data_IF_425327914875
#
_entry.id   IF_425327914875
#
_cell.length_a   1.000
_cell.length_b   1.000
_cell.length_c   1.000
_cell.angle_alpha   90.00
_cell.angle_beta   90.00
_cell.angle_gamma   90.00
#
_symmetry.space_group_name_H-M   'P 1'
#
loop_
_entity.id
_entity.type
_entity.pdbx_description
1 polymer ?
#
# COMPACT_ATOMS: atom_id res chain seq x y z
N UNK A 1 -61.61 -33.45 27.93
CA UNK A 1 -60.46 -32.20 28.41
C UNK A 1 -59.28 -32.34 27.69
N UNK A 2 -59.38 -31.74 26.39
CA UNK A 2 -57.66 -31.85 25.81
C UNK A 2 -57.03 -30.68 26.22
N UNK A 3 -55.87 -31.20 26.85
CA UNK A 3 -54.87 -29.58 27.49
C UNK A 3 -53.88 -29.77 25.98
N UNK A 4 -53.80 -29.14 25.13
CA UNK A 4 -52.94 -28.30 24.64
C UNK A 4 -51.52 -27.51 25.00
N UNK A 5 -50.46 -28.38 25.37
CA UNK A 5 -49.35 -27.37 25.69
C UNK A 5 -48.66 -26.60 24.63
N UNK A 6 -48.91 -25.21 24.97
CA UNK A 6 -48.02 -24.56 24.34
C UNK A 6 -46.16 -24.36 24.17
N UNK A 7 -45.91 -25.31 23.47
CA UNK A 7 -44.20 -25.37 24.02
C UNK A 7 -43.75 -23.62 22.93
N UNK A 8 -43.30 -23.10 24.32
CA UNK A 8 -42.32 -21.82 24.13
C UNK A 8 -40.83 -22.23 23.69
N UNK A 9 -40.90 -22.29 22.57
CA UNK A 9 -39.30 -21.93 22.10
C UNK A 9 -38.74 -20.61 22.16
N UNK A 10 -38.09 -20.55 23.46
CA UNK A 10 -37.21 -19.60 23.69
C UNK A 10 -35.78 -19.49 22.09
N UNK A 11 -35.92 -18.82 21.79
CA UNK A 11 -35.46 -18.83 20.70
C UNK A 11 -33.65 -17.94 21.76
N UNK A 12 -32.61 -19.29 21.49
CA UNK A 12 -31.55 -18.45 22.21
C UNK A 12 -31.01 -17.12 21.13
N UNK A 13 -30.85 -16.31 21.53
CA UNK A 13 -29.97 -15.26 20.78
C UNK A 13 -28.66 -15.57 20.00
N UNK A 14 -28.33 -15.81 18.58
CA UNK A 14 -27.76 -16.67 18.19
C UNK A 14 -26.33 -15.10 18.23
N UNK A 15 -26.65 -13.98 18.08
CA UNK A 15 -25.51 -13.23 18.18
C UNK A 15 -24.52 -13.06 19.17
N UNK A 16 -22.89 -13.77 18.27
CA UNK A 16 -22.17 -13.52 19.28
C UNK A 16 -21.81 -12.31 19.58
N UNK A 17 -21.54 -12.04 21.30
CA UNK A 17 -20.80 -10.93 21.80
C UNK A 17 -19.80 -11.11 22.06
N UNK A 18 -18.42 -11.37 21.48
CA UNK A 18 -17.32 -11.50 21.92
C UNK A 18 -16.42 -10.82 23.23
N UNK A 19 -16.34 -11.16 24.00
CA UNK A 19 -15.78 -9.95 24.99
C UNK A 19 -13.91 -10.60 25.24
N UNK A 20 -13.43 -10.99 24.24
CA UNK A 20 -12.07 -11.26 24.29
C UNK A 20 -11.61 -10.83 23.13
N UNK A 21 -12.51 -10.41 22.18
CA UNK A 21 -12.16 -9.54 21.02
C UNK A 21 -12.53 -8.58 20.88
N UNK A 22 -12.48 -6.92 20.09
CA UNK A 22 -13.59 -6.30 19.04
C UNK A 22 -13.96 -7.13 17.86
N UNK A 23 -15.04 -7.26 17.55
CA UNK A 23 -15.48 -7.67 16.30
C UNK A 23 -14.94 -6.50 15.44
N UNK A 24 -15.58 -6.93 13.73
CA UNK A 24 -14.27 -5.81 12.98
C UNK A 24 -15.74 -4.86 12.95
N UNK A 25 -17.49 -5.25 13.33
CA UNK A 25 -18.31 -3.85 12.71
C UNK A 25 -17.86 -2.59 14.20
N UNK A 26 -17.37 -3.54 14.85
CA UNK A 26 -16.84 -2.64 16.65
C UNK A 26 -15.59 -1.97 16.59
N UNK A 27 -14.93 -2.52 15.63
CA UNK A 27 -13.76 -1.41 15.49
C UNK A 27 -13.61 -0.25 14.64
N UNK A 28 -12.41 0.36 14.26
CA UNK A 28 -12.73 1.17 13.39
C UNK A 28 -13.67 2.69 13.83
N UNK A 29 -13.91 3.00 14.91
CA UNK A 29 -14.37 4.03 15.96
C UNK A 29 -13.72 4.68 16.21
N UNK A 30 -12.28 4.77 16.47
CA UNK A 30 -11.82 5.76 17.12
C UNK A 30 -10.09 6.37 15.80
N UNK A 31 -9.55 6.89 15.41
CA UNK A 31 -8.69 7.79 15.01
C UNK A 31 -7.63 6.37 15.11
N UNK A 32 -7.52 6.03 16.15
CA UNK A 32 -6.06 5.07 16.44
C UNK A 32 -6.34 4.04 15.57
N UNK A 33 -7.56 3.46 15.81
CA UNK A 33 -7.71 2.08 15.40
C UNK A 33 -8.62 1.88 13.83
N UNK A 34 -8.20 3.49 13.52
CA UNK A 34 -7.94 3.70 11.45
C UNK A 34 -6.90 3.20 11.57
N UNK A 35 -5.55 4.27 12.21
CA UNK A 35 -3.95 3.93 11.67
C UNK A 35 -3.57 2.76 12.13
N UNK A 36 -4.72 1.93 12.99
CA UNK A 36 -4.02 0.44 13.12
C UNK A 36 -4.42 -0.11 11.65
N UNK A 37 -5.53 -0.08 11.41
CA UNK A 37 -5.91 -0.82 9.84
C UNK A 37 -4.79 -0.13 8.94
N UNK A 38 -5.11 1.21 8.87
CA UNK A 38 -4.04 1.65 7.88
C UNK A 38 -2.77 0.94 8.12
N UNK A 39 -1.88 0.59 9.28
CA UNK A 39 -0.65 -0.41 9.09
C UNK A 39 -0.68 -1.55 8.44
N UNK A 40 -1.59 -2.41 8.47
CA UNK A 40 -1.57 -3.42 7.91
C UNK A 40 -1.50 -3.54 6.23
N UNK A 41 -1.80 -2.38 6.03
CA UNK A 41 -1.62 -2.03 4.46
C UNK A 41 -0.12 -1.76 4.47
N UNK A 42 0.59 -1.59 5.08
CA UNK A 42 2.19 -1.36 4.51
C UNK A 42 2.96 -2.52 4.70
N UNK A 43 2.13 -3.63 5.10
CA UNK A 43 3.04 -5.04 5.87
C UNK A 43 3.48 -5.71 4.28
N UNK A 44 2.64 -5.77 3.35
CA UNK A 44 2.62 -6.37 1.73
C UNK A 44 4.35 -5.46 1.59
N UNK A 45 4.36 -4.03 1.63
CA UNK A 45 5.39 -3.86 1.47
C UNK A 45 6.68 -4.42 1.40
N UNK A 46 6.97 -4.37 2.78
CA UNK A 46 8.25 -5.07 3.32
C UNK A 46 8.60 -6.79 2.61
N UNK A 47 7.57 -7.17 2.02
CA UNK A 47 7.76 -8.42 1.47
C UNK A 47 8.09 -8.21 -0.14
N UNK A 48 8.02 -7.38 -0.63
CA UNK A 48 8.30 -6.89 -1.43
C UNK A 48 9.55 -6.56 -2.20
N UNK A 49 9.94 -5.03 -1.42
CA UNK A 49 11.08 -4.60 -1.39
C UNK A 49 12.32 -5.83 -0.46
N UNK A 50 12.20 -6.96 -0.75
CA UNK A 50 13.16 -7.88 -0.78
C UNK A 50 14.03 -8.71 -1.68
N UNK A 51 14.71 -9.79 -1.71
CA UNK A 51 15.71 -9.75 -2.67
C UNK A 51 14.73 -10.06 -4.18
N UNK A 52 13.59 -10.61 -3.69
CA UNK A 52 12.94 -10.71 -5.15
C UNK A 52 12.53 -9.57 -6.26
N UNK A 53 12.25 -8.40 -5.29
CA UNK A 53 12.40 -7.37 -6.01
C UNK A 53 13.57 -7.19 -6.71
N UNK A 54 14.42 -6.88 -5.97
CA UNK A 54 15.63 -6.48 -6.67
C UNK A 54 16.54 -7.44 -7.70
N UNK A 55 16.04 -8.31 -7.79
CA UNK A 55 16.26 -9.43 -8.70
C UNK A 55 15.13 -9.55 -9.87
N UNK A 56 14.22 -9.11 -9.60
CA UNK A 56 13.15 -8.70 -11.03
C UNK A 56 13.42 -7.30 -11.34
N UNK A 57 13.70 -6.38 -10.66
CA UNK A 57 14.32 -5.08 -11.08
C UNK A 57 15.85 -5.12 -11.97
N UNK A 58 16.62 -5.14 -11.25
CA UNK A 58 17.96 -4.86 -11.03
C UNK A 58 18.77 -6.07 -11.90
N UNK A 59 18.39 -7.47 -11.24
CA UNK A 59 19.04 -8.66 -11.77
C UNK A 59 18.86 -9.02 -13.15
N UNK A 60 17.84 -8.57 -13.91
CA UNK A 60 17.15 -8.38 -15.12
C UNK A 60 18.68 -7.53 -16.25
N UNK A 61 18.90 -6.37 -15.95
CA UNK A 61 19.74 -5.34 -16.19
C UNK A 61 21.63 -5.98 -16.39
N UNK A 62 22.05 -4.98 -17.01
CA UNK A 62 23.44 -5.23 -17.57
C UNK A 62 24.06 -4.43 -15.62
N UNK A 63 23.70 -4.00 -15.34
CA UNK A 63 24.12 -3.08 -13.68
C UNK A 63 24.03 -4.31 -12.73
N UNK A 64 23.87 -5.81 -12.97
CA UNK A 64 23.95 -6.74 -11.95
C UNK A 64 24.47 -7.79 -12.39
N UNK A 65 25.44 -8.17 -11.64
CA UNK A 65 25.56 -10.05 -12.22
C UNK A 65 25.24 -10.83 -11.25
N UNK A 66 24.57 -11.68 -11.10
CA UNK A 66 24.26 -12.76 -10.30
C UNK A 66 24.81 -14.65 -10.87
N UNK A 67 25.69 -14.68 -9.95
CA UNK A 67 26.17 -15.50 -10.38
C UNK A 67 25.97 -17.12 -9.96
N UNK A 68 24.54 -17.15 -9.15
CA UNK A 68 23.83 -18.44 -9.05
C UNK A 68 22.70 -18.07 -10.25
N UNK A 69 22.84 -18.96 -11.31
CA UNK A 69 21.84 -18.08 -12.52
C UNK A 69 20.37 -18.29 -11.98
N UNK A 70 19.92 -16.94 -11.42
CA UNK A 70 18.48 -17.29 -11.26
C UNK A 70 17.70 -17.80 -12.67
N UNK A 71 16.66 -18.01 -12.81
CA UNK A 71 16.01 -17.83 -13.89
C UNK A 71 15.31 -16.77 -14.48
N UNK A 72 15.38 -15.88 -13.48
CA UNK A 72 14.98 -14.06 -13.76
C UNK A 72 15.87 -14.09 -14.62
N UNK A 73 16.98 -13.90 -13.71
CA UNK A 73 18.06 -13.24 -14.44
C UNK A 73 19.00 -13.86 -15.81
N UNK A 74 18.40 -14.69 -16.39
CA UNK A 74 18.30 -15.31 -17.37
C UNK A 74 17.34 -14.87 -18.41
N UNK A 75 16.83 -14.10 -18.08
CA UNK A 75 14.94 -13.70 -18.73
C UNK A 75 14.41 -14.94 -19.13
N UNK A 76 14.05 -16.21 -18.54
CA UNK A 76 13.70 -17.10 -18.48
C UNK A 76 11.96 -16.22 -17.72
N UNK A 77 11.20 -15.83 -17.86
CA UNK A 77 10.39 -15.44 -17.44
C UNK A 77 9.30 -15.20 -18.59
N UNK A 78 7.78 -16.12 -17.73
CA UNK A 78 7.07 -15.71 -18.95
C UNK A 78 5.56 -15.98 -18.12
N UNK A 79 4.27 -16.22 -18.18
CA UNK A 79 2.86 -16.09 -17.61
C UNK A 79 2.99 -17.10 -17.06
N UNK A 80 3.52 -18.74 -17.79
CA UNK A 80 3.32 -19.73 -17.33
C UNK A 80 4.63 -19.96 -15.99
N UNK A 81 5.85 -19.35 -15.98
CA UNK A 81 6.94 -19.44 -15.35
C UNK A 81 7.14 -18.02 -14.70
N UNK A 82 6.16 -17.62 -13.86
CA UNK A 82 6.34 -15.88 -13.20
C UNK A 82 7.68 -15.76 -11.85
N UNK A 83 7.95 -16.87 -11.46
CA UNK A 83 9.37 -16.96 -10.56
C UNK A 83 9.04 -16.19 -9.22
N UNK A 84 9.81 -15.33 -9.68
CA UNK A 84 9.99 -14.14 -8.54
C UNK A 84 8.71 -12.98 -8.67
N UNK A 85 8.55 -12.66 -9.51
CA UNK A 85 7.34 -12.07 -10.03
C UNK A 85 6.23 -12.69 -9.41
N UNK A 86 6.33 -13.95 -9.35
CA UNK A 86 4.49 -14.83 -8.54
C UNK A 86 4.21 -13.51 -7.03
N UNK A 87 5.37 -13.66 -6.56
CA UNK A 87 5.44 -13.26 -5.27
C UNK A 87 5.07 -11.92 -5.16
N UNK A 88 5.58 -10.73 -6.17
CA UNK A 88 5.15 -9.22 -6.17
C UNK A 88 4.06 -8.86 -6.49
N UNK A 89 3.50 -10.07 -7.28
CA UNK A 89 2.03 -10.10 -7.98
C UNK A 89 0.98 -10.57 -6.65
N UNK A 90 1.17 -11.94 -5.65
CA UNK A 90 0.94 -11.88 -4.43
C UNK A 90 0.77 -11.33 -3.86
N UNK A 91 1.63 -10.24 -2.96
CA UNK A 91 2.16 -9.07 -2.12
C UNK A 91 0.93 -7.84 -2.57
N UNK A 92 1.40 -7.98 -3.84
CA UNK A 92 0.41 -6.56 -4.09
C UNK A 92 -0.96 -6.53 -4.55
N UNK A 93 -1.91 -7.28 -4.36
CA UNK A 93 -2.88 -7.69 -4.37
C UNK A 93 -3.60 -8.04 -2.84
N UNK A 94 -2.67 -8.22 -2.19
CA UNK A 94 -2.91 -8.74 -0.59
C UNK A 94 -2.93 -7.07 -0.36
N UNK A 95 -2.10 -6.48 -0.54
CA UNK A 95 -1.89 -4.92 -0.46
C UNK A 95 -3.43 -4.40 -0.45
N UNK A 96 -3.50 -4.27 -1.95
CA UNK A 96 -5.01 -3.95 -2.60
C UNK A 96 -6.02 -4.35 -1.39
N UNK A 97 -5.94 -5.97 -1.00
CA UNK A 97 -7.08 -6.22 -0.40
C UNK A 97 -7.00 -5.44 0.63
N UNK A 98 -5.81 -5.26 1.33
CA UNK A 98 -5.86 -4.78 2.93
C UNK A 98 -6.52 -3.10 2.74
N UNK A 99 -6.06 -2.59 1.63
CA UNK A 99 -6.55 -0.94 1.27
C UNK A 99 -7.63 -0.68 1.52
N UNK A 100 -8.61 -1.56 0.51
CA UNK A 100 -10.08 -1.65 0.09
C UNK A 100 -10.62 -1.47 1.35
N UNK A 101 -10.53 -2.97 1.92
CA UNK A 101 -11.63 -3.20 3.29
C UNK A 101 -10.68 -2.05 4.16
N UNK A 102 -9.88 -1.57 4.12
CA UNK A 102 -9.27 -0.42 5.12
C UNK A 102 -10.21 0.61 5.25
N UNK A 103 -10.10 1.22 3.83
CA UNK A 103 -10.85 2.49 3.09
C UNK A 103 -12.01 2.25 3.40
N UNK A 104 -12.86 1.09 2.81
CA UNK A 104 -14.41 1.00 2.98
C UNK A 104 -14.91 0.70 4.86
N UNK A 105 -13.84 0.58 5.52
CA UNK A 105 -14.34 0.50 7.03
C UNK A 105 -14.10 1.70 8.07
N UNK A 106 -13.00 2.54 7.19
CA UNK A 106 -13.19 3.86 7.62
C UNK A 106 -14.02 4.67 7.30
N UNK A 107 -14.74 4.57 5.34
CA UNK A 107 -15.82 5.18 5.12
C UNK A 107 -16.71 5.02 6.32
N UNK A 108 -17.18 4.00 6.99
CA UNK A 108 -18.58 3.39 7.80
C UNK A 108 -18.06 3.59 9.04
N UNK A 109 -17.10 4.43 9.32
CA UNK A 109 -16.46 4.93 11.07
C UNK A 109 -17.32 5.82 11.42
N UNK A 110 -17.79 6.13 12.63
CA UNK A 110 -18.47 7.33 12.97
C UNK A 110 -17.52 8.74 13.19
N UNK A 111 -15.91 8.82 12.79
CA UNK A 111 -15.07 9.88 12.69
C UNK A 111 -15.66 11.09 12.43
N UNK A 112 -16.75 11.35 11.49
CA UNK A 112 -17.04 12.75 11.15
C UNK A 112 -18.40 13.56 11.89
N UNK A 113 -18.94 12.30 12.78
CA UNK A 113 -20.20 12.72 13.74
C UNK A 113 -19.57 13.56 15.05
N UNK A 114 -18.64 13.67 15.10
CA UNK A 114 -17.89 14.50 16.21
C UNK A 114 -17.59 15.89 16.08
N UNK A 115 -18.37 16.46 15.88
CA UNK A 115 -17.84 17.79 15.22
C UNK A 115 -16.91 18.94 15.56
N UNK A 116 -16.29 18.46 16.91
CA UNK A 116 -15.19 19.55 17.89
C UNK A 116 -13.66 19.31 17.96
N UNK A 117 -13.22 18.11 17.01
CA UNK A 117 -11.93 17.95 17.10
C UNK A 117 -11.32 17.68 15.71
N UNK A 118 -10.12 17.95 15.21
CA UNK A 118 -9.25 17.61 14.08
C UNK A 118 -9.43 16.29 14.04
N UNK A 119 -9.19 15.54 15.15
CA UNK A 119 -9.23 13.84 15.04
C UNK A 119 -10.13 13.25 14.31
N UNK A 120 -11.45 13.97 13.86
CA UNK A 120 -12.10 13.03 13.33
C UNK A 120 -12.17 13.31 11.83
N UNK A 121 -11.64 14.06 11.21
CA UNK A 121 -11.56 13.88 9.71
C UNK A 121 -11.13 12.83 8.99
N UNK A 122 -12.18 11.75 8.59
CA UNK A 122 -11.88 10.79 7.68
C UNK A 122 -10.90 10.99 6.49
N UNK A 123 -10.95 12.45 6.14
CA UNK A 123 -10.33 12.49 4.47
C UNK A 123 -8.90 12.37 4.69
N UNK A 124 -8.33 12.84 5.49
CA UNK A 124 -6.38 12.56 5.75
C UNK A 124 -6.24 10.52 5.62
N UNK A 125 -7.15 10.20 6.58
CA UNK A 125 -7.27 8.56 6.63
C UNK A 125 -7.38 7.62 5.57
N UNK A 126 -8.67 8.52 4.61
CA UNK A 126 -9.03 7.79 3.32
C UNK A 126 -8.21 7.86 2.40
N UNK A 127 -7.51 9.15 2.09
CA UNK A 127 -6.18 9.60 1.16
C UNK A 127 -5.17 8.63 1.61
N UNK A 128 -4.91 8.44 2.54
CA UNK A 128 -3.56 7.57 3.16
C UNK A 128 -3.88 6.30 2.54
N UNK A 129 -5.08 5.63 2.87
CA UNK A 129 -5.44 4.46 2.00
C UNK A 129 -5.49 4.72 0.81
N UNK A 130 -5.82 5.52 -0.07
CA UNK A 130 -5.47 5.82 -1.46
C UNK A 130 -4.27 5.66 -1.97
N UNK A 131 -2.97 6.42 -1.87
CA UNK A 131 -1.80 6.69 -1.80
C UNK A 131 -1.38 5.42 -1.61
N UNK A 132 -2.04 4.14 -0.68
CA UNK A 132 -0.42 3.15 -0.47
C UNK A 132 -1.42 2.32 -1.56
N UNK A 133 -2.74 1.90 -1.89
CA UNK A 133 -3.58 1.31 -2.82
C UNK A 133 -2.62 1.62 -4.05
N UNK A 134 -2.48 2.95 -4.78
CA UNK A 134 -2.09 3.30 -5.48
C UNK A 134 -0.82 2.90 -5.82
N UNK A 135 0.23 2.97 -5.07
CA UNK A 135 1.39 2.71 -4.96
C UNK A 135 1.52 1.07 -5.25
N UNK A 136 0.82 -0.03 -4.69
CA UNK A 136 0.40 -1.35 -5.48
C UNK A 136 0.21 -1.66 -6.60
N UNK A 137 -0.90 -0.82 -7.28
CA UNK A 137 -1.15 -1.01 -8.61
C UNK A 137 -0.32 0.01 -9.40
N UNK A 138 0.52 0.87 -9.36
CA UNK A 138 1.63 1.39 -9.84
C UNK A 138 2.54 0.12 -9.95
N UNK A 139 3.00 -0.33 -8.91
CA UNK A 139 3.83 -1.66 -9.55
C UNK A 139 3.61 -2.44 -10.09
N UNK A 140 2.06 -3.18 -10.02
CA UNK A 140 1.57 -3.88 -10.98
C UNK A 140 1.30 -3.35 -12.29
N UNK A 141 1.00 -2.42 -12.52
CA UNK A 141 0.81 -2.18 -14.12
C UNK A 141 2.34 -2.04 -14.85
N UNK A 142 3.30 -1.53 -13.81
CA UNK A 142 4.88 -1.24 -14.01
C UNK A 142 5.25 -2.49 -14.76
N UNK A 143 5.15 -3.84 -13.81
CA UNK A 143 5.71 -5.11 -14.21
C UNK A 143 5.02 -5.76 -15.04
N UNK A 144 3.78 -5.82 -15.10
CA UNK A 144 2.86 -6.78 -15.61
C UNK A 144 1.60 -6.43 -16.30
N UNK A 145 1.41 -5.00 -17.03
CA UNK A 145 1.12 -4.33 -17.73
C UNK A 145 -0.59 -4.12 -17.81
N UNK A 146 -1.38 -4.75 -18.10
CA UNK A 146 -2.82 -4.87 -17.78
C UNK A 146 -3.26 -6.06 -16.61
N UNK A 147 -3.99 -5.82 -15.34
CA UNK A 147 -4.28 -6.18 -14.57
C UNK A 147 -5.75 -5.78 -14.12
N UNK A 148 -6.10 -7.23 -13.34
CA UNK A 148 -7.59 -7.17 -12.58
C UNK A 148 -7.40 -5.64 -11.86
N UNK A 149 -8.26 -4.68 -11.76
CA UNK A 149 -8.75 -3.60 -10.95
C UNK A 149 -9.98 -3.90 -10.81
N UNK A 150 -10.05 -3.47 -9.19
CA UNK A 150 -10.80 -3.31 -8.15
C UNK A 150 -10.73 -2.68 -7.26
N UNK A 151 -11.25 -1.87 -6.55
CA UNK A 151 -11.41 -0.83 -5.21
C UNK A 151 -12.54 -1.37 -4.36
N UNK A 152 -13.43 -2.11 -4.23
CA UNK A 152 -14.32 -2.59 -3.73
C UNK A 152 -13.93 -3.62 -2.40
N UNK A 153 -13.91 -3.43 -1.47
CA UNK A 153 -14.03 -4.38 -0.52
C UNK A 153 -14.72 -5.73 -0.78
N UNK A 154 -13.60 -6.88 -0.22
CA UNK A 154 -14.06 -7.94 -0.33
C UNK A 154 -15.02 -8.68 0.90
N UNK A 155 -16.00 -8.26 1.14
CA UNK A 155 -17.39 -8.41 1.95
C UNK A 155 -17.36 -9.97 1.84
N UNK A 156 -17.75 -10.94 0.97
CA UNK A 156 -17.90 -11.46 1.10
C UNK A 156 -17.66 -12.65 -0.10
N UNK A 157 -18.10 -14.08 0.13
CA UNK A 157 -17.64 -15.02 -1.24
C UNK A 157 -18.03 -14.47 -2.46
N UNK A 158 -19.03 -13.96 -2.41
CA UNK A 158 -19.80 -13.60 -3.59
C UNK A 158 -19.39 -12.64 -4.27
N UNK A 159 -18.47 -11.49 -3.92
CA UNK A 159 -17.61 -10.27 -4.21
C UNK A 159 -16.41 -11.28 -4.29
N UNK A 160 -15.61 -12.01 -3.69
CA UNK A 160 -14.40 -12.27 -4.29
C UNK A 160 -14.54 -13.34 -5.12
N UNK A 161 -15.57 -14.16 -5.59
CA UNK A 161 -16.09 -14.80 -6.89
C UNK A 161 -15.50 -14.04 -7.87
N UNK A 162 -16.62 -12.66 -7.70
CA UNK A 162 -16.78 -11.87 -8.98
C UNK A 162 -15.21 -11.24 -9.42
N UNK A 163 -14.46 -10.86 -7.97
CA UNK A 163 -12.61 -10.57 -8.41
C UNK A 163 -12.32 -11.40 -9.16
N UNK A 164 -12.42 -12.81 -8.72
CA UNK A 164 -11.88 -13.78 -9.14
C UNK A 164 -11.53 -14.18 -10.44
N UNK A 165 -13.20 -13.58 -11.14
CA UNK A 165 -13.29 -13.64 -12.05
C UNK A 165 -13.12 -12.14 -13.75
N UNK A 166 -12.78 -11.65 -12.33
CA UNK A 166 -12.93 -10.54 -13.78
C UNK A 166 -11.64 -10.20 -14.82
N UNK A 167 -11.96 -9.86 -15.99
CA UNK A 167 -11.03 -9.45 -16.91
C UNK A 167 -10.10 -8.70 -16.26
N UNK A 168 -9.12 -8.40 -17.17
CA UNK A 168 -7.89 -6.84 -17.16
C UNK A 168 -8.60 -6.17 -17.27
N UNK A 169 -8.20 -4.71 -16.74
CA UNK A 169 -8.18 -3.73 -17.25
C UNK A 169 -6.60 -2.66 -18.34
N UNK A 170 -6.95 -2.01 -18.96
CA UNK A 170 -6.00 -1.68 -19.42
C UNK A 170 -4.81 -1.26 -18.52
N UNK A 171 -3.63 -1.33 -18.57
CA UNK A 171 -2.44 -0.55 -17.67
C UNK A 171 -2.75 1.24 -17.77
N UNK A 172 -2.99 1.55 -19.00
CA UNK A 172 -3.43 2.88 -19.08
C UNK A 172 -4.72 3.28 -18.43
N UNK A 173 -5.85 2.89 -18.59
CA UNK A 173 -7.40 2.82 -17.73
C UNK A 173 -6.84 3.20 -16.25
N UNK A 174 -6.28 1.92 -15.85
CA UNK A 174 -5.82 1.45 -14.53
C UNK A 174 -5.39 2.98 -14.38
N UNK A 175 -4.02 3.56 -14.60
CA UNK A 175 -3.33 4.34 -14.20
C UNK A 175 -4.04 5.75 -14.27
N UNK A 176 -5.11 6.19 -14.86
CA UNK A 176 -5.93 7.16 -15.29
C UNK A 176 -7.23 7.05 -14.05
N UNK A 177 -7.50 6.11 -14.07
CA UNK A 177 -7.91 6.17 -12.88
C UNK A 177 -7.52 6.26 -11.40
N UNK A 178 -6.25 6.15 -11.36
CA UNK A 178 -5.63 5.84 -9.81
C UNK A 178 -5.49 7.76 -10.03
N UNK A 179 -4.79 8.54 -11.09
CA UNK A 179 -4.51 9.65 -11.06
C UNK A 179 -5.73 10.60 -10.78
N UNK A 180 -7.17 10.37 -11.58
CA UNK A 180 -8.04 11.19 -11.03
C UNK A 180 -8.94 10.86 -9.52
N UNK A 181 -7.96 9.14 -9.09
CA UNK A 181 -8.42 9.22 -7.79
C UNK A 181 -7.74 9.99 -6.72
N UNK A 182 -6.39 10.24 -6.83
CA UNK A 182 -4.85 10.87 -5.81
C UNK A 182 -5.42 12.36 -6.44
N UNK A 183 -6.09 12.84 -7.00
CA UNK A 183 -6.20 14.16 -7.00
C UNK A 183 -7.40 14.81 -6.50
N UNK A 184 -7.90 14.12 -6.13
CA UNK A 184 -9.26 14.50 -5.32
C UNK A 184 -9.06 14.52 -3.64
N UNK A 185 -8.07 13.13 -3.10
CA UNK A 185 -7.88 12.96 -1.87
C UNK A 185 -6.43 13.67 -1.54
N UNK A 186 -5.21 13.37 -2.84
CA UNK A 186 -4.08 14.15 -1.84
C UNK A 186 -4.25 15.61 -1.24
N UNK A 187 -5.18 16.94 -1.84
CA UNK A 187 -5.01 17.76 -1.04
C UNK A 187 -5.57 17.77 0.23
N UNK A 188 -6.28 16.86 0.78
CA UNK A 188 -6.66 16.74 1.87
C UNK A 188 -5.83 16.54 2.91
N UNK A 189 -4.68 16.13 2.94
CA UNK A 189 -3.53 15.71 3.40
C UNK A 189 -2.56 17.11 3.72
N UNK A 190 -1.81 16.38 5.29
CA UNK A 190 -1.18 17.61 5.64
C UNK A 190 0.03 17.53 4.58
N UNK A 191 -0.06 19.15 4.14
CA UNK A 191 1.46 19.25 3.20
C UNK A 191 2.74 19.38 3.35
N UNK A 192 3.66 18.50 3.87
CA UNK A 192 4.40 18.28 4.74
C UNK A 192 5.18 17.40 4.07
N UNK A 193 6.83 17.63 4.97
CA UNK A 193 7.85 16.60 4.34
C UNK A 193 7.44 15.22 4.73
N UNK A 194 7.72 14.03 4.77
CA UNK A 194 7.22 13.06 5.28
C UNK A 194 8.31 12.39 6.99
N UNK A 195 9.58 13.31 6.96
CA UNK A 195 9.78 13.54 7.62
C UNK A 195 9.51 14.36 9.07
N UNK A 196 8.40 15.12 8.51
CA UNK A 196 7.85 16.28 9.21
C UNK A 196 6.66 15.76 9.57
N UNK A 197 6.30 14.79 9.03
CA UNK A 197 4.70 14.12 9.40
C UNK A 197 4.62 13.24 10.25
N UNK A 198 3.55 12.63 9.85
CA UNK A 198 3.22 11.69 11.66
C UNK A 198 3.50 10.63 10.84
N UNK A 199 5.37 10.05 11.71
CA UNK A 199 5.51 8.67 11.88
C UNK A 199 6.06 7.92 10.36
N UNK A 200 6.75 9.17 9.49
CA UNK A 200 7.54 8.76 8.35
C UNK A 200 6.35 7.77 7.50
N UNK A 201 5.03 7.72 7.28
CA UNK A 201 3.59 7.43 6.42
C UNK A 201 3.73 7.80 5.34
N UNK A 202 2.93 7.34 4.23
CA UNK A 202 2.97 7.70 2.97
C UNK A 202 2.15 9.38 3.07
N UNK A 203 2.50 10.19 3.47
CA UNK A 203 1.86 11.86 3.31
C UNK A 203 1.36 11.75 1.90
N UNK A 204 1.39 13.26 1.68
CA UNK A 204 0.97 14.05 0.98
C UNK A 204 1.88 13.96 -0.53
N UNK A 205 3.60 13.93 0.31
CA UNK A 205 4.50 14.01 -0.72
C UNK A 205 4.50 12.44 -1.66
N UNK A 206 4.17 11.56 -0.89
CA UNK A 206 3.93 10.60 -1.61
C UNK A 206 2.71 10.53 -2.44
N UNK A 207 1.54 10.84 -2.25
CA UNK A 207 0.62 11.17 -3.03
C UNK A 207 1.21 11.59 -4.23
N UNK A 208 1.67 13.24 -4.38
CA UNK A 208 1.41 13.98 -5.18
C UNK A 208 3.09 13.33 -6.28
N UNK A 209 3.95 12.63 -5.85
CA UNK A 209 5.04 11.94 -6.65
C UNK A 209 4.39 10.42 -7.02
N UNK A 210 3.33 9.94 -6.72
CA UNK A 210 2.60 9.16 -7.33
C UNK A 210 1.85 9.37 -8.40
N UNK A 211 1.09 10.56 -8.25
CA UNK A 211 0.32 11.25 -9.09
C UNK A 211 1.51 11.26 -10.78
N UNK A 212 2.41 12.12 -9.94
CA UNK A 212 3.36 12.56 -11.04
C UNK A 212 4.21 11.19 -12.15
N UNK A 213 4.30 10.10 -11.10
CA UNK A 213 5.01 8.76 -11.82
C UNK A 213 3.75 8.16 -12.37
N UNK A 214 2.72 8.16 -12.40
CA UNK A 214 1.22 7.27 -13.39
C UNK A 214 0.76 8.38 -14.54
N UNK A 215 0.79 9.59 -14.18
CA UNK A 215 0.95 10.37 -15.05
C UNK A 215 2.05 10.41 -16.11
N UNK A 216 3.28 10.41 -15.93
CA UNK A 216 4.63 10.52 -16.85
C UNK A 216 4.31 9.00 -17.70
N UNK A 217 4.04 7.86 -17.06
CA UNK A 217 3.58 6.66 -17.61
C UNK A 217 1.94 6.42 -18.74
N UNK A 218 1.80 7.41 -18.22
CA UNK A 218 0.12 8.02 -19.19
C UNK A 218 0.41 9.18 -20.28
N UNK A 219 1.55 10.03 -20.27
CA UNK A 219 1.86 11.20 -21.34
C UNK A 219 0.98 12.19 -20.93
N UNK A 220 0.09 12.12 -19.05
CA UNK A 220 -0.38 13.36 -18.63
C UNK A 220 0.45 13.93 -18.11
N UNK A 221 1.15 15.20 -19.20
CA UNK A 221 2.47 15.93 -19.01
C UNK A 221 1.78 17.49 -17.81
N UNK A 222 0.59 17.35 -18.20
CA UNK A 222 -0.07 18.88 -17.30
C UNK A 222 0.09 18.00 -15.73
N UNK A 223 -0.67 16.75 -15.65
CA UNK A 223 -0.70 16.59 -14.38
C UNK A 223 0.22 15.88 -13.89
N UNK A 224 1.00 16.02 -14.39
CA UNK A 224 2.84 15.49 -13.82
C UNK A 224 3.70 16.82 -13.44
N UNK A 225 3.47 17.99 -14.43
CA UNK A 225 4.32 19.07 -13.93
C UNK A 225 3.34 19.77 -13.20
N UNK A 226 2.23 19.59 -12.60
CA UNK A 226 1.18 20.33 -11.52
C UNK A 226 1.34 19.39 -10.01
N UNK A 227 1.56 17.96 -10.47
CA UNK A 227 2.22 17.23 -9.22
C UNK A 227 3.79 17.76 -8.55
N UNK A 228 4.32 17.73 -9.40
CA UNK A 228 5.52 18.31 -9.31
C UNK A 228 5.84 19.25 -8.14
N UNK A 229 4.89 20.44 -9.15
CA UNK A 229 4.94 21.56 -8.42
C UNK A 229 4.61 22.02 -7.38
N UNK A 230 3.34 21.00 -6.92
CA UNK A 230 3.09 20.64 -4.89
C UNK A 230 4.38 19.98 -4.54
N UNK A 231 5.38 19.08 -5.29
CA UNK A 231 6.43 18.67 -4.21
C UNK A 231 7.18 19.77 -4.43
N UNK A 232 7.66 20.38 -4.74
CA UNK A 232 8.58 21.57 -5.12
C UNK A 232 8.19 22.70 -3.78
N UNK A 233 7.11 22.95 -3.72
CA UNK A 233 6.49 23.60 -2.66
C UNK A 233 7.11 23.18 -1.43
N UNK A 234 6.65 21.78 -1.71
CA UNK A 234 6.87 20.79 0.10
C UNK A 234 8.63 21.05 0.30
N UNK A 235 9.01 20.48 -0.85
CA UNK A 235 10.82 19.95 -0.60
C UNK A 235 11.70 21.46 -0.79
N UNK A 236 10.94 22.09 -1.83
CA UNK A 236 12.12 23.47 -2.02
C UNK A 236 12.89 23.31 -3.24
N UNK A 237 13.91 24.18 -3.06
CA UNK A 237 15.29 23.60 -4.16
C UNK A 237 15.78 22.14 -3.78
N UNK A 238 16.27 21.18 -4.75
CA UNK A 238 17.23 19.97 -3.92
C UNK A 238 18.69 20.30 -4.32
N UNK A 239 18.89 21.56 -4.55
CA UNK A 239 20.40 22.25 -4.44
C UNK A 239 20.72 21.64 -2.70
N UNK A 240 19.42 22.46 -1.85
CA UNK A 240 20.16 22.50 -0.39
C UNK A 240 20.29 21.40 0.38
N UNK A 241 20.14 20.11 -0.54
CA UNK A 241 19.89 18.91 0.04
C UNK A 241 21.41 17.98 -0.49
N UNK A 242 22.61 17.99 0.67
CA UNK A 242 23.72 17.29 -0.12
C UNK A 242 23.87 15.85 -0.12
N UNK A 243 24.46 15.69 -1.34
CA UNK A 243 24.25 14.01 -1.72
C UNK A 243 24.88 12.91 -0.42
N UNK A 244 25.91 13.73 0.09
CA UNK A 244 26.58 12.52 0.93
C UNK A 244 25.78 12.26 2.50
N UNK A 245 24.96 13.08 2.06
CA UNK A 245 23.99 12.86 3.34
C UNK A 245 22.76 11.75 3.05
N UNK A 246 22.40 11.91 1.97
CA UNK A 246 21.35 11.06 1.19
C UNK A 246 21.71 9.19 1.33
N UNK A 247 22.59 9.33 0.50
CA UNK A 247 23.03 7.57 0.26
C UNK A 247 23.71 6.75 0.84
N UNK A 248 22.67 5.94 2.03
CA UNK A 248 22.89 5.20 3.12
C UNK A 248 23.15 5.75 4.42
N UNK A 249 23.68 6.39 4.13
CA UNK A 249 24.51 7.03 5.57
C UNK A 249 23.09 7.06 6.45
N UNK A 250 22.42 7.63 6.22
CA UNK A 250 21.38 8.60 7.37
C UNK A 250 19.85 7.74 6.73
N UNK A 251 18.79 7.85 7.67
CA UNK A 251 17.62 7.18 7.47
C UNK A 251 16.60 8.43 7.60
N UNK A 252 15.34 8.76 6.66
CA UNK A 252 14.57 9.79 6.75
C UNK A 252 15.32 11.05 6.58
N UNK A 253 15.97 10.90 5.86
CA UNK A 253 16.36 12.27 5.87
C UNK A 253 15.44 13.74 5.38
N UNK A 254 15.61 14.86 4.86
CA UNK A 254 14.69 15.87 4.72
C UNK A 254 14.34 15.75 2.97
N UNK A 255 15.39 15.29 2.72
CA UNK A 255 14.96 15.21 1.26
C UNK A 255 13.92 13.42 1.11
N UNK A 256 13.80 12.62 1.96
CA UNK A 256 12.94 11.49 1.60
C UNK A 256 11.65 11.53 1.32
N UNK A 257 11.06 11.11 0.88
CA UNK A 257 9.46 11.15 0.20
C UNK A 257 8.80 9.65 0.97
N UNK A 258 9.46 8.85 0.61
CA UNK A 258 8.96 7.48 1.83
C UNK A 258 10.19 6.58 1.72
N UNK A 259 10.33 5.88 2.98
CA UNK A 259 11.18 5.13 3.05
C UNK A 259 10.88 3.65 3.87
N UNK A 260 11.23 2.42 3.14
CA UNK A 260 10.66 1.43 3.90
C UNK A 260 11.48 1.28 5.18
N UNK A 261 10.68 1.42 6.49
CA UNK A 261 11.27 0.95 7.82
C UNK A 261 11.43 -0.50 8.21
N UNK A 262 13.09 -0.60 8.29
CA UNK A 262 13.76 -1.86 8.54
C UNK A 262 14.74 -1.90 9.77
N UNK A 263 14.40 -2.45 10.62
CA UNK A 263 15.45 -2.53 12.17
C UNK A 263 15.68 -3.68 12.40
N UNK A 264 16.72 -3.95 13.30
CA UNK A 264 17.49 -4.90 13.85
C UNK A 264 17.21 -4.71 15.16
N UNK A 265 16.61 -5.43 16.10
CA UNK A 265 16.82 -5.56 17.58
C UNK A 265 16.94 -6.89 17.97
N UNK A 266 18.72 -6.90 18.56
CA UNK A 266 18.81 -7.76 19.14
C UNK A 266 17.91 -8.58 20.53
N UNK A 267 17.55 -9.87 20.51
CA UNK A 267 16.67 -10.55 21.22
C UNK A 267 15.17 -9.74 21.01
N UNK A 268 14.67 -8.76 20.43
CA UNK A 268 13.17 -8.67 20.03
C UNK A 268 12.92 -9.10 18.33
N UNK A 269 11.79 -8.24 17.94
CA UNK A 269 11.42 -8.69 17.14
C UNK A 269 11.84 -7.45 15.97
N UNK A 270 12.95 -8.16 14.88
CA UNK A 270 13.48 -7.28 13.55
C UNK A 270 12.54 -7.82 12.48
N UNK A 271 12.68 -6.52 11.49
CA UNK A 271 11.86 -6.56 10.56
C UNK A 271 13.18 -6.30 9.53
N UNK A 272 13.97 -7.55 8.68
CA UNK A 272 14.95 -7.33 7.99
C UNK A 272 14.76 -7.73 6.75
N UNK A 273 16.16 -7.61 5.43
CA UNK A 273 16.02 -8.09 4.42
C UNK A 273 17.09 -8.62 4.14
N UNK A 274 16.98 -9.74 2.78
CA UNK A 274 17.91 -10.69 2.74
C UNK A 274 18.70 -9.63 1.70
N UNK A 275 18.57 -9.10 1.37
CA UNK A 275 19.02 -8.35 -0.06
C UNK A 275 20.80 -7.70 0.10
N UNK A 276 21.50 -7.84 1.33
CA UNK A 276 22.52 -7.93 1.91
C UNK A 276 23.21 -8.91 1.55
N UNK A 277 22.66 -10.36 2.01
CA UNK A 277 23.03 -11.47 1.59
C UNK A 277 23.61 -12.13 0.47
N UNK A 278 22.54 -10.97 -0.74
CA UNK A 278 22.81 -11.62 -2.00
C UNK A 278 23.48 -10.57 -2.90
N UNK A 279 24.02 -9.31 -2.09
CA UNK A 279 24.73 -8.09 -2.79
C UNK A 279 25.68 -8.31 -2.38
N UNK A 280 26.81 -8.79 -1.26
CA UNK A 280 27.77 -8.97 -0.75
C UNK A 280 29.00 -10.59 -1.82
N UNK A 281 29.72 -10.21 -1.87
CA UNK A 281 30.66 -10.37 -2.63
C UNK A 281 30.52 -11.94 -1.63
N UNK A 282 31.12 -13.38 -2.33
CA UNK A 282 31.42 -14.22 -1.86
C UNK A 282 33.09 -14.32 -1.45
N UNK A 283 33.21 -14.23 -0.33
CA UNK A 283 34.72 -14.44 0.17
C UNK A 283 34.95 -16.05 0.01
N UNK A 284 35.70 -16.36 -0.86
CA UNK A 284 36.27 -17.92 -0.50
C UNK A 284 37.46 -17.92 0.00
#
# INVERSE_FOLDING_TARGET
ATATAALLFSACDLDEHPTSFVGPKEYYKTRAQCLAGLNACYIPINSIYDYCFLIMTEGVTDLMYIASGTKDAQLDISPAKPLNGQKIWTQCYKGVMYCNSTIAAIERSPLNDIKESSEADKLPLLAEGVVIRSFYYWLLTCIFGDVPFYTKEVADQQVMQEIAHMGRMSAKETRDYLIDELQRYVPSMDQVRSSEGADNRMGAAMGWMMIAKLAQWNHRWDDALEALGELEKIYGDLQQYPLEDIMFRNKNTPESIFEVQRTYTPGGLSVTTNVAAITTPYHN
#
